data_IF_571659732645
#
_entry.id   IF_571659732645
#
_cell.length_a   1.000
_cell.length_b   1.000
_cell.length_c   1.000
_cell.angle_alpha   90.00
_cell.angle_beta   90.00
_cell.angle_gamma   90.00
#
_symmetry.space_group_name_H-M   'P 1'
#
loop_
_entity.id
_entity.type
_entity.pdbx_description
1 polymer ?
#
# COMPACT_ATOMS: atom_id res chain seq x y z
N UNK A 1 0.16 -11.67 -12.87
CA UNK A 1 1.50 -10.33 -11.58
C UNK A 1 0.58 -9.70 -11.09
N UNK A 2 0.81 -10.01 -9.80
CA UNK A 2 0.73 -9.37 -8.68
C UNK A 2 1.36 -8.11 -8.56
N UNK A 3 0.52 -7.63 -7.48
CA UNK A 3 0.91 -5.81 -7.50
C UNK A 3 1.99 -5.72 -6.67
N UNK A 4 2.23 -6.83 -5.95
CA UNK A 4 4.15 -6.97 -5.43
C UNK A 4 5.04 -6.87 -6.29
N UNK A 5 4.35 -7.63 -7.78
CA UNK A 5 5.32 -7.63 -8.96
C UNK A 5 5.99 -6.45 -9.18
N UNK A 6 5.24 -5.38 -8.81
CA UNK A 6 5.81 -3.95 -9.25
C UNK A 6 6.40 -2.71 -8.43
N UNK A 7 6.30 -3.54 -6.94
CA UNK A 7 6.90 -2.91 -6.20
C UNK A 7 8.59 -2.36 -6.05
N UNK A 8 8.70 -0.80 -6.02
CA UNK A 8 10.21 -0.34 -6.02
C UNK A 8 9.96 0.21 -4.41
N UNK A 9 11.49 -0.51 -3.92
CA UNK A 9 11.97 0.73 -2.59
C UNK A 9 12.07 1.93 -2.51
N UNK A 10 11.67 2.74 -1.76
CA UNK A 10 11.08 4.35 -1.49
C UNK A 10 10.03 4.55 -2.74
N UNK A 11 9.41 3.71 -2.89
CA UNK A 11 7.94 4.66 -4.02
C UNK A 11 6.63 4.88 -2.99
N UNK A 12 6.36 5.75 -3.40
CA UNK A 12 4.83 6.05 -2.55
C UNK A 12 3.98 6.13 -3.81
N UNK A 13 2.49 6.08 -3.16
CA UNK A 13 1.49 6.20 -4.07
C UNK A 13 1.04 7.56 -3.54
N UNK A 14 0.76 7.99 -2.31
CA UNK A 14 0.62 9.01 -1.52
C UNK A 14 0.75 9.13 -0.95
N UNK A 15 1.39 10.42 -0.15
CA UNK A 15 1.84 10.83 1.21
C UNK A 15 0.65 11.30 1.84
N UNK A 16 0.80 10.14 3.36
CA UNK A 16 -0.12 10.71 4.23
C UNK A 16 0.25 11.41 4.70
N UNK A 17 -0.36 11.97 6.11
CA UNK A 17 0.03 13.05 6.99
C UNK A 17 1.27 12.35 8.08
N UNK A 18 1.84 13.46 8.32
CA UNK A 18 3.31 12.86 9.42
C UNK A 18 2.30 12.26 10.11
N UNK A 19 2.81 11.28 11.08
CA UNK A 19 2.18 10.72 12.64
C UNK A 19 2.42 11.56 13.27
N UNK A 20 1.62 11.41 14.61
CA UNK A 20 2.10 13.04 15.52
C UNK A 20 3.39 12.35 16.39
N UNK A 21 4.32 13.15 17.26
CA UNK A 21 5.65 12.39 17.90
C UNK A 21 5.15 11.07 19.07
N UNK A 22 3.84 11.37 19.46
CA UNK A 22 3.46 10.22 20.65
C UNK A 22 2.47 9.43 20.31
N UNK A 23 2.18 8.98 19.16
CA UNK A 23 1.75 8.03 18.03
C UNK A 23 1.49 6.39 18.84
N UNK A 24 3.01 6.14 19.44
CA UNK A 24 3.26 4.77 20.02
C UNK A 24 3.62 5.06 21.65
N UNK A 25 3.02 6.30 22.32
CA UNK A 25 3.14 6.14 23.36
C UNK A 25 2.36 5.23 24.60
N UNK A 26 1.32 4.99 24.09
CA UNK A 26 0.32 4.01 24.74
C UNK A 26 0.77 2.10 24.19
N UNK A 27 1.90 2.26 23.78
CA UNK A 27 2.22 0.80 23.09
C UNK A 27 3.60 0.18 23.79
N UNK A 28 3.28 -0.48 24.44
CA UNK A 28 4.42 -1.46 25.32
C UNK A 28 5.07 -1.79 24.16
N UNK A 29 6.58 -1.73 24.55
CA UNK A 29 7.98 -1.83 23.60
C UNK A 29 7.67 -3.04 22.71
N UNK A 30 7.27 -4.26 23.38
CA UNK A 30 7.20 -5.58 23.12
C UNK A 30 6.18 -5.84 22.15
N UNK A 31 5.37 -5.49 22.00
CA UNK A 31 4.51 -5.68 20.87
C UNK A 31 4.19 -4.36 19.92
N UNK A 32 5.70 -3.72 20.07
CA UNK A 32 5.82 -2.39 18.42
C UNK A 32 6.26 -3.40 17.37
N UNK A 33 5.98 -3.38 16.65
CA UNK A 33 6.33 -3.70 15.21
C UNK A 33 7.79 -3.36 15.16
N UNK A 34 8.83 -4.68 15.07
CA UNK A 34 10.38 -4.44 14.67
C UNK A 34 10.85 -4.39 13.39
N UNK A 35 9.73 -4.25 12.20
CA UNK A 35 9.74 -4.86 10.62
C UNK A 35 9.11 -3.69 10.36
N UNK A 36 8.75 -2.85 8.71
CA UNK A 36 7.46 -2.09 8.50
C UNK A 36 6.49 -3.65 7.76
N UNK A 37 5.87 -3.38 7.78
CA UNK A 37 4.57 -3.95 6.33
C UNK A 37 5.02 -4.58 5.35
N UNK A 38 4.70 -5.89 4.77
CA UNK A 38 5.43 -5.97 3.68
C UNK A 38 4.42 -5.76 2.85
N UNK A 39 4.33 -3.91 2.39
CA UNK A 39 3.07 -3.64 1.59
C UNK A 39 3.62 -3.11 0.06
N UNK A 40 3.24 -3.03 -1.10
CA UNK A 40 3.58 -2.81 -2.26
C UNK A 40 4.00 -1.72 -2.09
N UNK A 41 5.14 -1.04 -2.63
CA UNK A 41 5.50 0.43 -2.74
C UNK A 41 5.68 0.73 -3.97
N UNK A 42 4.30 1.32 -4.74
CA UNK A 42 4.02 1.29 -5.96
C UNK A 42 3.31 3.21 -5.88
N UNK A 43 3.60 3.71 -7.34
CA UNK A 43 2.95 5.03 -7.73
C UNK A 43 1.60 4.96 -7.72
N UNK A 44 0.40 5.67 -7.26
CA UNK A 44 -1.07 5.93 -7.32
C UNK A 44 -1.14 5.92 -9.10
N UNK A 45 -0.61 6.24 -9.83
CA UNK A 45 -0.69 5.91 -11.17
C UNK A 45 -0.41 4.17 -11.38
N UNK A 46 0.24 3.49 -10.62
CA UNK A 46 0.59 2.20 -10.89
C UNK A 46 -0.43 1.66 -10.08
N UNK A 47 -1.14 1.81 -9.44
CA UNK A 47 -2.19 1.11 -8.36
C UNK A 47 -3.42 1.81 -9.40
N UNK A 48 -3.78 2.43 -10.09
CA UNK A 48 -4.81 2.95 -10.98
C UNK A 48 -4.85 1.63 -12.04
N UNK A 49 -3.50 2.17 -12.73
CA UNK A 49 -3.57 1.40 -13.66
C UNK A 49 -3.25 -0.38 -13.48
N UNK A 50 -3.01 -0.89 -12.03
CA UNK A 50 -3.21 -2.70 -11.87
C UNK A 50 -4.81 -2.68 -11.49
N UNK A 51 -4.97 -1.57 -10.90
CA UNK A 51 -7.23 -2.37 -10.50
C UNK A 51 -7.53 -2.36 -11.70
N UNK A 52 -7.48 -1.23 -12.95
CA UNK A 52 -8.28 -1.19 -14.07
C UNK A 52 -7.83 -2.29 -14.76
N UNK A 53 -6.95 -2.80 -15.25
CA UNK A 53 -5.81 -4.03 -15.88
C UNK A 53 -6.97 -5.38 -15.13
N UNK A 54 -6.99 -5.27 -13.73
CA UNK A 54 -7.51 -6.49 -12.82
C UNK A 54 -9.13 -6.10 -13.43
N UNK A 55 -9.96 -5.40 -13.33
CA UNK A 55 -11.09 -5.39 -13.46
C UNK A 55 -11.87 -5.54 -14.53
N UNK A 56 -10.86 -5.30 -15.67
CA UNK A 56 -11.02 -5.92 -17.26
C UNK A 56 -10.78 -7.52 -17.19
N UNK A 57 -10.64 -8.46 -16.19
CA UNK A 57 -10.57 -9.67 -16.21
C UNK A 57 -11.62 -10.27 -15.44
N UNK A 58 -12.83 -9.08 -14.87
CA UNK A 58 -13.93 -9.74 -14.16
C UNK A 58 -15.22 -9.78 -15.09
N UNK A 59 -16.29 -10.28 -15.02
CA UNK A 59 -17.37 -10.54 -15.30
C UNK A 59 -18.06 -8.84 -14.81
N UNK A 60 -19.14 -8.14 -15.59
CA UNK A 60 -20.22 -6.92 -15.20
C UNK A 60 -21.24 -7.08 -16.34
N UNK A 61 -22.28 -6.85 -15.29
CA UNK A 61 -23.65 -6.88 -15.69
C UNK A 61 -23.61 -5.47 -16.36
N UNK A 62 -23.28 -4.36 -16.59
CA UNK A 62 -22.97 -3.35 -16.20
C UNK A 62 -22.23 -2.36 -17.43
N UNK A 63 -21.25 -3.27 -18.26
CA UNK A 63 -20.08 -3.17 -18.92
C UNK A 63 -20.58 -4.19 -19.95
#
# INVERSE_FOLDING_TARGET
MLIFDQSRPGRQGVTPATAPSEALSGLPINLRRTKPAPLPEVSELQAVRHYTRLSQKNFSIDT
#
